data_IF_049142667433
#
_entry.id   IF_049142667433
#
_cell.length_a   1.000
_cell.length_b   1.000
_cell.length_c   1.000
_cell.angle_alpha   90.00
_cell.angle_beta   90.00
_cell.angle_gamma   90.00
#
_symmetry.space_group_name_H-M   'P 1'
#
loop_
_entity.id
_entity.type
_entity.pdbx_description
1 polymer ?
#
# COMPACT_ATOMS: atom_id res chain seq x y z
N UNK A 1 -11.14 33.39 34.12
CA UNK A 1 -9.93 34.01 34.30
C UNK A 1 -9.42 35.13 34.79
N UNK A 2 -10.60 35.95 35.39
CA UNK A 2 -10.53 37.56 36.19
C UNK A 2 -9.70 37.29 37.72
N UNK A 3 -10.03 36.06 37.96
CA UNK A 3 -9.31 35.48 39.89
C UNK A 3 -8.07 35.53 39.50
N UNK A 4 -7.45 34.63 38.15
CA UNK A 4 -5.56 34.64 38.58
C UNK A 4 -5.12 35.86 38.11
N UNK A 5 -5.84 37.04 37.52
CA UNK A 5 -4.94 38.22 36.74
C UNK A 5 -4.87 39.10 38.16
N UNK A 6 -6.32 39.25 38.65
CA UNK A 6 -6.40 40.09 40.01
C UNK A 6 -5.22 39.26 40.89
N UNK A 7 -4.95 38.28 41.29
CA UNK A 7 -4.08 37.72 42.46
C UNK A 7 -2.80 38.16 41.86
N UNK A 8 -2.13 38.35 41.05
CA UNK A 8 -1.47 38.21 39.93
C UNK A 8 -0.82 39.89 40.08
N UNK A 9 -1.31 40.88 40.07
CA UNK A 9 -1.20 42.16 40.15
C UNK A 9 -1.19 42.17 41.76
N UNK A 10 -1.90 41.69 42.32
CA UNK A 10 -1.59 41.87 44.43
C UNK A 10 -0.17 41.12 44.36
N UNK A 11 -0.25 40.24 43.99
CA UNK A 11 1.92 39.29 44.75
C UNK A 11 2.62 40.41 43.50
N UNK A 12 2.54 40.95 43.02
CA UNK A 12 3.53 41.90 42.39
C UNK A 12 3.44 43.04 42.67
N UNK A 13 2.64 43.74 43.59
CA UNK A 13 2.70 44.60 43.91
C UNK A 13 3.17 44.42 45.21
N UNK A 14 2.80 43.45 46.37
CA UNK A 14 3.72 43.28 47.68
C UNK A 14 5.50 43.08 47.36
N UNK A 15 5.57 42.14 46.11
CA UNK A 15 6.94 41.88 45.88
C UNK A 15 7.44 43.51 45.73
N UNK A 16 6.92 44.58 45.08
CA UNK A 16 7.37 46.15 44.87
C UNK A 16 7.15 46.58 45.85
N UNK A 17 6.42 46.69 46.90
CA UNK A 17 6.37 47.09 48.54
C UNK A 17 7.27 46.23 49.44
N UNK A 18 7.69 44.90 49.37
CA UNK A 18 8.88 44.53 49.75
C UNK A 18 10.16 44.68 49.52
N UNK A 19 10.36 45.07 48.18
CA UNK A 19 11.59 45.56 47.70
C UNK A 19 11.70 46.94 48.11
N UNK A 20 11.11 47.96 48.35
CA UNK A 20 10.95 49.00 48.77
C UNK A 20 11.27 49.34 50.12
N UNK A 21 10.48 48.10 50.88
CA UNK A 21 10.94 48.11 52.27
C UNK A 21 12.30 47.84 52.62
N UNK A 22 12.85 46.67 51.77
CA UNK A 22 14.50 46.45 51.88
C UNK A 22 15.08 47.72 51.64
N UNK A 23 15.37 48.23 50.51
CA UNK A 23 16.13 49.43 50.22
C UNK A 23 16.12 50.68 51.49
N UNK A 24 14.82 50.59 51.78
CA UNK A 24 14.47 51.58 53.29
C UNK A 24 15.35 51.28 54.68
N UNK A 25 15.08 50.31 54.59
CA UNK A 25 16.05 49.67 55.56
C UNK A 25 17.36 48.93 55.48
N UNK A 26 17.52 48.70 54.26
CA UNK A 26 19.33 48.65 53.70
C UNK A 26 19.50 50.19 54.76
N UNK A 27 19.52 51.46 53.76
CA UNK A 27 19.68 52.85 53.86
C UNK A 27 20.15 52.88 55.40
N UNK A 28 18.87 52.96 55.94
CA UNK A 28 18.75 52.96 57.80
C UNK A 28 20.19 52.35 58.35
N UNK A 29 20.05 51.34 57.89
CA UNK A 29 21.11 50.43 58.48
C UNK A 29 22.85 50.85 57.99
N UNK A 30 23.25 51.74 57.04
CA UNK A 30 24.00 52.27 56.11
C UNK A 30 24.26 53.55 57.03
N UNK A 31 22.91 54.36 57.24
CA UNK A 31 23.27 55.44 57.81
C UNK A 31 23.21 55.25 59.71
N UNK A 32 23.26 54.30 60.37
CA UNK A 32 23.41 54.22 61.83
C UNK A 32 23.26 52.77 62.09
N UNK A 33 24.49 52.33 61.92
CA UNK A 33 24.70 50.80 62.09
C UNK A 33 24.65 50.46 63.28
N UNK A 34 23.44 50.10 63.69
CA UNK A 34 22.58 49.33 65.33
C UNK A 34 22.47 47.77 65.34
N UNK A 35 22.51 47.30 66.67
CA UNK A 35 21.81 45.57 66.09
C UNK A 35 20.26 45.86 65.64
N UNK A 36 19.81 46.84 66.10
CA UNK A 36 18.61 46.96 66.03
C UNK A 36 17.87 47.64 64.43
N UNK A 37 18.95 48.15 64.08
CA UNK A 37 18.77 48.58 62.34
C UNK A 37 18.98 47.16 61.38
N UNK A 38 19.85 46.34 61.76
CA UNK A 38 20.49 45.60 61.54
C UNK A 38 19.61 44.38 61.40
N UNK A 39 18.49 44.22 62.33
CA UNK A 39 17.81 42.99 62.84
C UNK A 39 16.36 43.17 61.90
N UNK A 40 16.12 44.68 61.49
CA UNK A 40 14.85 45.20 60.91
C UNK A 40 15.56 44.54 59.13
N UNK A 41 16.68 45.10 58.60
CA UNK A 41 16.80 44.81 57.44
C UNK A 41 16.92 43.48 56.96
N UNK A 42 17.03 42.42 58.05
CA UNK A 42 17.13 41.06 57.89
C UNK A 42 15.83 40.49 57.75
N UNK A 43 15.04 40.84 58.33
CA UNK A 43 13.56 40.78 58.40
C UNK A 43 12.77 41.36 57.32
N UNK A 44 13.13 42.41 56.90
CA UNK A 44 12.84 43.00 55.11
C UNK A 44 13.35 41.94 53.87
N UNK A 45 14.55 41.58 54.24
CA UNK A 45 15.42 40.62 53.19
C UNK A 45 14.88 39.42 53.26
N UNK A 46 14.73 38.67 54.77
CA UNK A 46 14.14 37.36 54.46
C UNK A 46 12.33 37.41 53.61
N UNK A 47 11.65 38.32 53.86
CA UNK A 47 10.37 39.00 53.44
C UNK A 47 10.65 38.86 52.07
N UNK A 48 11.21 39.65 51.77
CA UNK A 48 12.05 40.38 50.21
C UNK A 48 12.09 38.34 48.98
N UNK A 49 12.87 37.81 50.02
CA UNK A 49 13.87 36.63 49.40
C UNK A 49 12.58 35.43 49.51
N UNK A 50 11.44 35.36 50.24
CA UNK A 50 10.61 34.33 50.67
C UNK A 50 9.45 34.82 49.73
N UNK A 51 9.39 35.79 48.94
CA UNK A 51 8.40 36.31 48.28
C UNK A 51 9.14 36.13 46.86
N UNK A 52 10.01 36.07 46.50
CA UNK A 52 10.54 36.19 45.32
C UNK A 52 10.91 35.12 44.86
N UNK A 53 11.20 34.36 45.70
CA UNK A 53 11.42 32.50 45.44
C UNK A 53 10.03 31.94 45.21
N UNK A 54 9.23 32.36 46.03
CA UNK A 54 7.51 31.96 45.69
C UNK A 54 7.04 32.57 44.05
N UNK A 55 7.46 33.50 43.50
CA UNK A 55 7.16 33.89 42.60
C UNK A 55 7.55 33.13 41.22
N UNK A 56 8.95 32.82 41.66
CA UNK A 56 9.79 32.09 40.92
C UNK A 56 9.40 30.77 40.25
N UNK A 57 9.15 30.18 41.61
CA UNK A 57 8.67 28.91 41.62
C UNK A 57 7.53 28.54 40.88
N UNK A 58 6.24 29.56 40.82
CA UNK A 58 5.11 29.65 40.36
C UNK A 58 5.52 30.11 38.97
N UNK A 59 6.50 30.99 38.74
CA UNK A 59 6.71 31.50 37.30
C UNK A 59 7.07 30.15 36.26
N UNK A 60 8.66 29.11 36.88
CA UNK A 60 8.77 27.60 36.46
C UNK A 60 7.83 27.25 36.43
N UNK A 61 6.96 26.60 37.59
CA UNK A 61 5.59 25.49 37.15
C UNK A 61 4.50 25.82 35.79
N UNK A 62 4.24 27.40 35.64
CA UNK A 62 3.52 27.80 34.64
C UNK A 62 4.42 27.90 33.36
N UNK A 63 5.65 27.79 33.70
CA UNK A 63 6.44 27.21 32.07
C UNK A 63 6.24 25.83 31.69
N UNK A 64 6.78 24.67 32.66
CA UNK A 64 6.29 23.58 32.54
C UNK A 64 5.40 22.92 32.09
N UNK A 65 4.22 23.43 32.39
CA UNK A 65 2.68 23.18 32.38
C UNK A 65 2.61 23.90 30.78
N UNK A 66 3.05 25.18 30.35
CA UNK A 66 2.76 25.60 29.22
C UNK A 66 3.71 24.85 28.17
N UNK A 67 5.05 24.05 28.32
CA UNK A 67 5.32 23.50 27.52
C UNK A 67 5.07 21.85 27.46
N UNK A 68 4.56 21.32 28.37
CA UNK A 68 3.64 20.21 28.55
C UNK A 68 2.36 20.31 27.82
N UNK A 69 1.88 21.00 27.67
CA UNK A 69 0.10 21.70 27.29
C UNK A 69 1.08 21.89 25.81
N UNK A 70 1.89 22.73 24.91
CA UNK A 70 1.86 23.22 23.75
C UNK A 70 2.76 23.33 23.59
N UNK A 71 3.79 22.06 23.74
CA UNK A 71 5.25 22.11 23.13
C UNK A 71 4.98 21.40 22.01
N UNK A 72 5.83 20.75 21.03
CA UNK A 72 6.05 20.24 19.78
C UNK A 72 5.93 18.37 20.43
N UNK A 73 4.97 18.49 20.53
CA UNK A 73 4.47 16.93 20.57
C UNK A 73 4.10 16.19 19.33
N UNK A 74 3.70 16.81 18.58
CA UNK A 74 3.25 16.42 17.22
C UNK A 74 4.81 16.40 16.28
N UNK A 75 5.60 17.72 16.25
CA UNK A 75 6.96 17.16 15.69
C UNK A 75 8.11 16.53 16.11
N UNK A 76 7.81 16.13 17.68
CA UNK A 76 8.60 15.10 17.96
C UNK A 76 7.62 13.35 17.65
N UNK A 77 6.75 13.08 17.77
CA UNK A 77 5.92 12.09 16.83
C UNK A 77 6.05 12.04 15.73
N UNK A 78 6.11 13.23 14.56
CA UNK A 78 6.18 13.53 13.20
C UNK A 78 7.98 12.70 12.93
N UNK A 79 8.30 13.45 13.65
CA UNK A 79 10.02 13.31 13.43
C UNK A 79 10.57 11.51 13.81
N UNK A 80 9.78 11.31 14.95
CA UNK A 80 9.77 9.24 15.17
C UNK A 80 9.76 8.53 14.62
N UNK A 81 8.63 8.91 13.35
CA UNK A 81 7.63 8.25 12.52
C UNK A 81 8.66 7.79 11.45
N UNK A 82 8.83 9.43 11.00
CA UNK A 82 10.17 9.95 10.25
C UNK A 82 11.54 9.21 10.07
N UNK A 83 12.38 9.22 11.95
CA UNK A 83 13.08 8.51 11.89
C UNK A 83 13.03 6.56 11.92
N UNK A 84 11.24 6.17 12.12
CA UNK A 84 11.40 5.08 12.24
C UNK A 84 11.34 4.36 10.64
N UNK A 85 10.48 5.37 9.98
CA UNK A 85 11.04 4.96 7.99
C UNK A 85 11.76 4.88 7.60
N UNK A 86 12.81 5.54 8.20
CA UNK A 86 14.42 5.62 7.39
C UNK A 86 15.03 4.87 7.92
N UNK A 87 14.98 4.29 9.29
CA UNK A 87 15.74 3.14 10.33
C UNK A 87 15.50 1.58 10.09
N UNK A 88 14.00 1.14 9.51
CA UNK A 88 13.20 0.33 9.41
C UNK A 88 13.79 -0.41 8.06
N UNK A 89 14.32 0.24 6.90
CA UNK A 89 14.51 0.57 5.37
C UNK A 89 15.92 -0.25 5.42
N UNK A 90 15.85 -1.31 4.83
CA UNK A 90 17.92 -1.76 4.60
C UNK A 90 18.63 -0.62 3.64
N UNK A 91 19.53 0.04 4.03
CA UNK A 91 19.73 0.97 3.17
C UNK A 91 20.41 0.37 1.89
N UNK A 92 20.52 0.55 0.65
CA UNK A 92 21.20 -0.35 -0.43
C UNK A 92 22.25 0.61 -0.49
N UNK A 93 23.90 -0.28 -0.37
CA UNK A 93 24.65 0.52 -0.44
C UNK A 93 25.31 0.29 -1.58
N UNK A 94 25.64 -0.18 -2.69
CA UNK A 94 25.20 -0.68 -3.70
C UNK A 94 25.01 -1.26 -4.61
N UNK A 95 25.08 -1.30 -5.84
CA UNK A 95 24.17 -2.22 -6.80
C UNK A 95 25.40 -2.04 -8.38
N UNK A 96 25.06 -3.32 -8.78
CA UNK A 96 26.06 -3.89 -10.08
C UNK A 96 25.06 -3.47 -11.69
N UNK A 97 25.94 -2.11 -12.39
CA UNK A 97 25.17 -2.29 -13.69
C UNK A 97 25.00 -3.67 -14.83
N UNK A 98 24.43 -3.93 -15.91
CA UNK A 98 24.70 -4.77 -16.32
C UNK A 98 26.20 -4.58 -17.19
N UNK A 99 26.85 -3.94 -17.35
CA UNK A 99 28.08 -3.89 -17.49
C UNK A 99 29.12 -4.12 -16.71
N UNK A 100 29.08 -4.73 -15.33
CA UNK A 100 29.31 -5.31 -14.46
C UNK A 100 29.99 -3.74 -13.58
N UNK A 101 29.96 -2.72 -13.78
CA UNK A 101 30.38 -1.33 -12.95
C UNK A 101 29.45 -1.48 -11.23
N UNK A 102 30.37 -1.15 -10.59
CA UNK A 102 29.48 -0.69 -8.90
C UNK A 102 29.33 0.70 -9.02
N UNK A 103 27.83 0.76 -9.07
CA UNK A 103 27.12 2.16 -8.29
C UNK A 103 27.02 2.01 -7.22
N UNK A 104 27.74 3.20 -5.99
CA UNK A 104 27.58 3.58 -4.92
C UNK A 104 27.13 4.71 -4.28
N UNK A 105 26.82 5.97 -5.45
CA UNK A 105 25.92 6.85 -5.23
C UNK A 105 24.20 6.75 -5.36
N UNK A 106 23.59 6.88 -3.85
CA UNK A 106 22.18 6.78 -3.74
C UNK A 106 21.46 7.55 -4.91
N UNK A 107 21.64 8.74 -5.70
CA UNK A 107 21.17 9.07 -6.77
C UNK A 107 21.09 8.23 -8.08
N UNK A 108 22.54 7.59 -8.09
CA UNK A 108 22.75 6.74 -9.41
C UNK A 108 22.02 5.63 -8.85
N UNK A 109 22.39 5.14 -7.87
CA UNK A 109 21.52 4.04 -7.84
C UNK A 109 19.77 4.11 -8.08
N UNK A 110 19.24 5.25 -7.62
CA UNK A 110 17.75 5.01 -7.88
C UNK A 110 17.75 5.47 -9.51
N UNK A 111 18.59 6.07 -9.82
CA UNK A 111 18.63 6.42 -11.37
C UNK A 111 18.62 4.97 -12.21
N UNK A 112 19.02 4.15 -11.54
CA UNK A 112 19.63 2.76 -12.28
C UNK A 112 18.04 1.99 -12.05
N UNK A 113 17.59 1.71 -10.80
CA UNK A 113 16.50 1.29 -10.73
C UNK A 113 15.51 1.48 -11.87
N UNK A 114 15.02 2.91 -11.62
CA UNK A 114 14.09 3.26 -12.90
C UNK A 114 14.38 3.22 -14.15
N UNK A 115 15.86 3.09 -14.68
CA UNK A 115 15.95 2.48 -15.96
C UNK A 115 15.98 0.99 -16.08
N UNK A 116 16.30 0.22 -15.08
CA UNK A 116 15.66 -1.15 -15.11
C UNK A 116 14.32 -1.63 -15.44
N UNK A 117 13.27 -0.90 -13.85
CA UNK A 117 12.01 -1.24 -14.08
C UNK A 117 11.42 -0.57 -15.41
N UNK A 118 11.92 0.66 -15.71
CA UNK A 118 11.14 1.56 -16.82
C UNK A 118 10.97 0.56 -18.23
N UNK A 119 12.71 0.14 -18.58
CA UNK A 119 12.87 -1.26 -19.39
C UNK A 119 11.86 -2.35 -19.16
N UNK A 120 11.92 -2.92 -18.29
CA UNK A 120 10.99 -4.14 -17.72
C UNK A 120 9.39 -3.90 -17.85
N UNK A 121 9.03 -2.85 -17.54
CA UNK A 121 7.59 -2.93 -17.87
C UNK A 121 7.14 -1.69 -19.08
N UNK A 122 8.25 -1.58 -20.26
CA UNK A 122 8.06 -1.41 -21.36
C UNK A 122 6.59 -2.48 -22.28
N UNK A 123 6.02 -1.99 -22.53
CA UNK A 123 4.79 -3.05 -23.54
C UNK A 123 5.81 -3.69 -24.05
N UNK A 124 4.90 -4.99 -24.40
CA UNK A 124 5.54 -6.32 -24.71
C UNK A 124 5.18 -6.62 -26.51
N UNK A 125 5.75 -7.42 -27.02
CA UNK A 125 5.59 -8.13 -28.23
C UNK A 125 3.76 -7.78 -28.24
N UNK A 126 3.11 -7.60 -29.18
CA UNK A 126 1.76 -7.83 -29.11
C UNK A 126 1.01 -8.58 -30.93
N UNK A 127 0.85 -9.82 -30.30
CA UNK A 127 0.10 -10.75 -31.56
C UNK A 127 -1.34 -10.89 -31.38
N UNK A 128 -2.17 -9.79 -32.22
CA UNK A 128 -3.76 -10.17 -31.78
C UNK A 128 -4.22 -11.06 -32.61
N UNK A 129 -3.86 -11.36 -33.89
CA UNK A 129 -4.62 -12.79 -34.26
C UNK A 129 -4.14 -14.32 -33.23
N UNK A 130 -3.26 -14.33 -33.16
CA UNK A 130 -2.42 -15.74 -32.14
C UNK A 130 -3.15 -15.45 -30.88
N UNK A 131 -3.66 -13.89 -30.27
CA UNK A 131 -4.39 -14.55 -29.02
C UNK A 131 -5.89 -14.30 -29.28
N UNK A 132 -6.38 -13.76 -30.20
CA UNK A 132 -7.81 -14.11 -30.42
C UNK A 132 -8.28 -15.57 -30.88
N UNK A 133 -7.40 -16.28 -31.43
CA UNK A 133 -7.57 -17.69 -32.06
C UNK A 133 -7.11 -18.27 -30.55
N UNK A 134 -6.79 -18.06 -29.60
CA UNK A 134 -5.95 -18.97 -28.05
C UNK A 134 -7.36 -18.77 -27.65
N UNK A 135 -8.23 -17.41 -27.69
CA UNK A 135 -9.56 -17.53 -27.02
C UNK A 135 -10.54 -18.19 -27.44
N UNK A 136 -10.25 -18.22 -29.02
CA UNK A 136 -11.84 -19.37 -29.60
C UNK A 136 -11.07 -20.90 -29.60
N UNK A 137 -9.88 -21.50 -29.03
CA UNK A 137 -9.52 -22.68 -28.96
C UNK A 137 -9.74 -23.18 -27.29
N UNK A 138 -9.79 -22.00 -26.37
CA UNK A 138 -10.41 -22.47 -24.63
C UNK A 138 -11.55 -22.27 -24.43
N UNK A 139 -12.64 -21.59 -25.19
CA UNK A 139 -13.98 -22.00 -25.47
C UNK A 139 -14.59 -21.87 -23.80
N UNK A 140 -14.14 -20.73 -23.70
CA UNK A 140 -14.28 -19.83 -21.93
C UNK A 140 -15.82 -19.40 -22.51
N UNK A 141 -16.63 -19.56 -21.65
CA UNK A 141 -17.93 -19.06 -21.49
C UNK A 141 -18.11 -17.54 -21.62
N UNK A 142 -18.52 -16.85 -22.41
CA UNK A 142 -19.01 -15.33 -21.76
C UNK A 142 -19.97 -14.87 -21.08
N UNK A 143 -19.75 -13.58 -20.33
CA UNK A 143 -20.60 -13.37 -19.84
C UNK A 143 -22.28 -13.15 -20.25
N UNK A 144 -23.13 -13.81 -19.17
CA UNK A 144 -24.31 -13.46 -19.59
C UNK A 144 -24.85 -12.00 -19.21
N UNK A 145 -25.99 -11.20 -20.01
CA UNK A 145 -26.59 -10.26 -20.10
C UNK A 145 -26.61 -9.75 -18.31
N UNK A 146 -27.15 -10.73 -17.70
CA UNK A 146 -27.39 -10.42 -16.46
C UNK A 146 -26.20 -10.11 -15.60
N UNK A 147 -24.93 -10.70 -15.72
CA UNK A 147 -23.22 -10.58 -15.20
C UNK A 147 -22.57 -9.35 -15.66
N UNK A 148 -23.24 -9.06 -17.20
CA UNK A 148 -22.63 -7.60 -17.29
C UNK A 148 -23.00 -6.69 -16.54
N UNK A 149 -24.35 -6.85 -16.74
CA UNK A 149 -25.30 -5.75 -16.20
C UNK A 149 -24.74 -5.68 -14.65
N UNK A 150 -24.55 -6.73 -13.76
CA UNK A 150 -24.17 -6.41 -12.31
C UNK A 150 -22.70 -5.68 -12.55
N UNK A 151 -21.77 -6.18 -13.44
CA UNK A 151 -20.25 -5.86 -13.14
C UNK A 151 -20.76 -3.90 -13.40
N UNK A 152 -22.11 -3.54 -14.37
CA UNK A 152 -21.85 -2.68 -15.05
C UNK A 152 -23.14 -1.15 -14.66
N UNK A 153 -23.82 -1.71 -12.80
CA UNK A 153 -24.31 -1.22 -12.28
C UNK A 153 -23.41 0.01 -11.74
N UNK A 154 -24.25 1.20 -11.66
CA UNK A 154 -23.84 2.20 -10.94
C UNK A 154 -23.02 2.05 -9.71
N UNK A 155 -22.18 2.68 -9.08
CA UNK A 155 -21.64 2.33 -7.88
C UNK A 155 -22.16 3.30 -6.63
N UNK A 156 -22.67 2.32 -5.78
CA UNK A 156 -23.63 2.89 -4.43
C UNK A 156 -22.76 3.18 -3.39
N UNK A 157 -23.39 4.06 -2.73
CA UNK A 157 -22.52 4.54 -1.21
C UNK A 157 -22.61 3.51 -0.51
N UNK A 158 -23.26 2.14 -0.77
CA UNK A 158 -23.25 1.48 0.52
C UNK A 158 -21.61 0.33 -0.26
N UNK A 159 -21.57 0.15 -1.72
CA UNK A 159 -20.72 -0.12 -2.14
C UNK A 159 -19.36 0.41 -1.72
N UNK A 160 -19.11 1.94 -1.67
CA UNK A 160 -17.65 2.63 -1.22
C UNK A 160 -17.44 2.95 0.81
N UNK A 161 -18.84 2.73 1.12
CA UNK A 161 -18.79 2.73 2.52
C UNK A 161 -18.46 0.93 2.99
N UNK A 162 -18.55 -0.29 2.55
CA UNK A 162 -17.93 -1.77 2.21
C UNK A 162 -16.14 -1.62 2.42
N UNK A 163 -16.38 -1.04 0.76
CA UNK A 163 -14.86 -0.76 0.60
C UNK A 163 -14.21 -0.35 1.81
N UNK A 164 -14.24 0.90 2.30
CA UNK A 164 -13.82 1.66 3.04
C UNK A 164 -13.57 0.31 4.34
N UNK A 165 -14.54 0.22 5.30
CA UNK A 165 -14.72 -0.39 6.31
C UNK A 165 -13.55 -1.88 5.92
N UNK A 166 -13.01 -2.33 4.53
CA UNK A 166 -12.26 -3.66 4.54
C UNK A 166 -10.86 -3.16 4.36
N UNK A 167 -10.37 -1.75 4.63
CA UNK A 167 -9.07 -1.17 4.66
C UNK A 167 -8.34 -1.60 5.56
N UNK A 168 -7.20 -2.10 5.52
CA UNK A 168 -6.69 -2.54 6.69
C UNK A 168 -5.84 -1.04 7.53
N UNK A 169 -5.87 -0.77 8.35
CA UNK A 169 -4.82 -0.17 9.52
C UNK A 169 -3.95 0.14 9.01
N UNK A 170 -2.67 1.29 9.45
CA UNK A 170 -1.47 0.83 9.62
C UNK A 170 -0.73 0.60 8.35
N UNK A 171 -1.59 0.26 7.16
CA UNK A 171 -0.39 0.33 5.76
C UNK A 171 -0.40 1.47 5.17
N UNK A 172 0.72 1.23 4.31
CA UNK A 172 1.47 2.58 3.58
C UNK A 172 0.60 3.08 2.46
N UNK A 173 -0.04 4.56 2.73
CA UNK A 173 -0.63 5.21 1.66
C UNK A 173 0.26 5.03 0.31
N UNK A 174 -0.10 5.58 -0.26
CA UNK A 174 0.37 5.85 -2.16
C UNK A 174 0.82 7.24 -1.91
N UNK A 175 1.28 7.73 -3.25
CA UNK A 175 1.94 8.92 -3.24
C UNK A 175 1.14 10.44 -2.30
N UNK A 176 -0.15 10.26 -2.44
CA UNK A 176 -0.86 11.44 -1.84
C UNK A 176 -0.96 11.46 -0.30
N UNK A 177 -0.42 10.07 0.83
CA UNK A 177 -0.69 10.21 1.91
C UNK A 177 -1.70 9.84 2.15
N UNK A 178 -2.51 9.93 1.65
CA UNK A 178 -4.18 9.43 2.70
C UNK A 178 -4.53 7.76 2.87
N UNK A 179 -4.29 7.59 4.09
CA UNK A 179 -4.43 6.27 4.97
C UNK A 179 -5.70 5.77 4.80
N UNK A 180 -5.58 4.64 5.12
CA UNK A 180 -7.56 4.00 5.22
C UNK A 180 -7.68 4.87 6.46
N UNK A 181 -7.02 5.25 8.02
CA UNK A 181 -7.32 6.16 8.79
C UNK A 181 -8.07 6.64 8.05
N UNK A 182 -7.70 7.79 7.43
CA UNK A 182 -8.58 9.54 6.72
C UNK A 182 -9.82 8.41 6.21
N UNK A 183 -10.63 7.70 5.71
CA UNK A 183 -11.02 7.34 4.55
C UNK A 183 -12.04 6.54 5.73
N UNK A 184 -11.70 5.91 6.49
CA UNK A 184 -12.71 5.46 7.85
C UNK A 184 -12.89 7.01 8.68
N UNK A 185 -12.36 7.81 8.93
CA UNK A 185 -12.71 8.19 10.10
C UNK A 185 -13.81 9.89 9.18
N UNK A 186 -13.29 10.04 8.34
CA UNK A 186 -13.76 11.32 7.35
C UNK A 186 -15.09 10.59 6.45
N UNK A 187 -15.08 9.50 6.65
CA UNK A 187 -16.37 8.33 5.27
C UNK A 187 -17.48 9.20 5.34
N UNK A 188 -17.92 9.91 6.35
CA UNK A 188 -19.65 10.91 6.03
C UNK A 188 -19.17 11.91 5.41
N UNK A 189 -17.81 12.43 4.72
CA UNK A 189 -17.93 13.47 3.65
C UNK A 189 -17.07 12.90 2.70
N UNK A 190 -16.36 11.71 2.60
CA UNK A 190 -15.39 11.68 1.55
C UNK A 190 -16.43 10.97 0.54
N UNK A 191 -17.21 9.42 1.25
CA UNK A 191 -18.12 8.79 0.20
C UNK A 191 -19.41 9.68 -0.72
N UNK A 192 -19.33 10.25 -0.18
CA UNK A 192 -20.54 10.72 -1.41
C UNK A 192 -19.71 11.71 -2.44
N UNK A 193 -18.33 11.81 -2.50
CA UNK A 193 -17.68 12.63 -3.52
C UNK A 193 -16.87 11.32 -4.66
N UNK A 194 -16.52 10.54 -3.58
CA UNK A 194 -16.10 9.30 -4.31
C UNK A 194 -17.13 8.42 -5.32
N UNK A 195 -17.97 8.03 -4.52
CA UNK A 195 -19.53 7.79 -5.64
C UNK A 195 -19.69 8.87 -6.75
N UNK A 196 -19.67 10.17 -6.62
CA UNK A 196 -19.56 10.78 -7.93
C UNK A 196 -18.18 10.42 -8.79
N UNK A 197 -17.32 10.51 -8.43
CA UNK A 197 -15.88 9.81 -9.02
C UNK A 197 -16.28 8.78 -10.04
N UNK A 198 -16.59 7.79 -9.41
CA UNK A 198 -16.60 6.39 -9.25
C UNK A 198 -17.50 6.49 -10.41
N UNK A 199 -18.74 7.16 -10.66
CA UNK A 199 -19.87 7.13 -11.64
C UNK A 199 -19.53 7.89 -12.28
N UNK A 200 -18.95 8.89 -12.74
CA UNK A 200 -18.18 9.92 -13.59
C UNK A 200 -16.94 8.89 -14.36
N UNK A 201 -16.43 7.87 -13.69
CA UNK A 201 -15.38 7.25 -14.36
C UNK A 201 -16.08 5.91 -14.91
N UNK A 202 -17.49 5.57 -14.67
CA UNK A 202 -18.17 5.00 -15.34
C UNK A 202 -18.52 5.01 -16.37
N UNK A 203 -18.92 6.67 -16.59
CA UNK A 203 -19.37 7.01 -17.78
C UNK A 203 -18.52 7.63 -18.88
N UNK A 204 -17.40 7.27 -18.62
CA UNK A 204 -15.99 7.33 -19.31
C UNK A 204 -15.48 8.48 -19.22
N UNK A 205 -15.60 9.47 -18.09
CA UNK A 205 -14.92 10.31 -17.83
C UNK A 205 -13.44 10.06 -17.21
N UNK A 206 -12.15 10.64 -17.77
CA UNK A 206 -10.91 10.65 -17.67
C UNK A 206 -10.88 10.49 -15.93
N UNK A 207 -9.87 9.90 -15.22
CA UNK A 207 -9.97 10.21 -13.62
C UNK A 207 -9.10 11.06 -13.46
N UNK A 208 -9.22 11.84 -12.28
CA UNK A 208 -7.92 13.13 -12.32
C UNK A 208 -6.73 12.67 -11.76
N UNK A 209 -5.55 12.97 -13.08
CA UNK A 209 -4.15 12.52 -13.26
C UNK A 209 -3.55 12.08 -11.99
N UNK A 210 -3.45 12.50 -10.69
CA UNK A 210 -2.86 11.90 -9.79
C UNK A 210 -4.00 10.36 -9.30
N UNK A 211 -5.01 10.49 -10.01
CA UNK A 211 -5.74 8.52 -9.34
C UNK A 211 -4.47 7.70 -9.73
N UNK A 212 -4.02 7.31 -10.45
CA UNK A 212 -2.90 6.54 -11.07
C UNK A 212 -1.68 7.07 -10.85
N UNK A 213 -1.53 7.90 -9.98
CA UNK A 213 0.39 7.89 -8.99
C UNK A 213 0.61 6.96 -8.39
N UNK A 214 1.87 6.39 -8.47
CA UNK A 214 1.99 4.95 -7.70
C UNK A 214 3.53 5.48 -7.07
N UNK A 215 4.14 4.75 -6.12
CA UNK A 215 5.38 5.54 -5.74
C UNK A 215 5.76 3.12 -5.68
N UNK A 216 6.74 3.21 -6.06
CA UNK A 216 7.18 1.87 -6.00
C UNK A 216 8.45 2.04 -5.07
N UNK A 217 8.39 0.96 -4.14
CA UNK A 217 9.32 0.97 -2.85
C UNK A 217 10.17 -0.58 -2.85
N UNK A 218 11.71 -0.49 -3.37
CA UNK A 218 12.38 -1.66 -3.49
C UNK A 218 12.56 -2.73 -2.40
N UNK A 219 11.99 -3.86 -2.17
CA UNK A 219 12.01 -4.80 -0.62
C UNK A 219 13.21 -5.98 -1.20
N UNK A 220 14.45 -6.00 -0.71
CA UNK A 220 15.39 -6.91 -1.09
C UNK A 220 14.50 -8.10 -0.60
N UNK A 221 15.06 -9.27 -1.74
CA UNK A 221 14.89 -11.05 -1.55
C UNK A 221 16.04 -11.31 -0.46
N UNK A 222 15.26 -11.97 0.69
CA UNK A 222 15.70 -13.13 1.65
C UNK A 222 17.02 -13.80 0.87
N UNK A 223 18.70 -13.64 1.20
CA UNK A 223 19.40 -15.03 0.78
C UNK A 223 19.79 -14.22 -0.72
N UNK A 224 19.45 -13.13 -1.40
CA UNK A 224 19.71 -13.32 -2.86
C UNK A 224 20.92 -12.47 -2.79
N UNK A 225 21.57 -11.98 -3.51
CA UNK A 225 22.93 -10.67 -3.70
C UNK A 225 22.17 -10.07 -3.86
N UNK A 226 22.36 -8.26 -3.11
CA UNK A 226 22.44 -7.28 -3.11
C UNK A 226 22.69 -6.42 -3.67
N UNK A 227 23.24 -6.70 -4.46
CA UNK A 227 23.95 -5.69 -5.15
C UNK A 227 23.35 -6.12 -7.11
N UNK A 228 22.34 -6.33 -7.02
CA UNK A 228 21.33 -7.31 -8.27
C UNK A 228 20.48 -6.58 -8.07
N UNK A 229 19.77 -5.75 -9.85
CA UNK A 229 18.60 -5.26 -9.27
C UNK A 229 17.53 -6.12 -9.21
N UNK A 230 17.44 -8.00 -9.80
CA UNK A 230 17.03 -8.90 -9.78
C UNK A 230 16.52 -9.78 -7.93
N UNK A 231 17.31 -8.92 -7.22
CA UNK A 231 17.38 -9.51 -6.04
C UNK A 231 15.75 -8.66 -5.21
N UNK A 232 15.51 -7.69 -5.37
CA UNK A 232 14.55 -6.33 -5.15
C UNK A 232 13.21 -6.95 -5.62
N UNK A 233 11.95 -6.96 -5.05
CA UNK A 233 10.56 -6.50 -5.12
C UNK A 233 10.18 -5.37 -5.51
N UNK A 234 10.27 -4.67 -6.36
CA UNK A 234 8.83 -4.17 -6.45
C UNK A 234 7.66 -3.95 -5.76
N UNK A 235 7.34 -3.12 -4.90
CA UNK A 235 6.13 -2.70 -4.22
C UNK A 235 5.40 -1.87 -4.26
N UNK A 236 4.53 -2.10 -5.17
CA UNK A 236 3.52 -0.29 -5.65
C UNK A 236 2.92 -0.28 -4.87
N UNK A 237 2.99 1.15 -4.56
CA UNK A 237 2.48 2.01 -3.21
C UNK A 237 1.05 2.75 -3.95
N UNK A 238 -0.32 2.11 -4.32
CA UNK A 238 -1.52 3.24 -4.75
C UNK A 238 -2.14 3.93 -3.82
N UNK A 239 -2.41 5.32 -4.62
CA UNK A 239 -3.60 5.91 -3.64
C UNK A 239 -4.70 5.20 -3.19
N UNK A 240 -4.98 5.29 -2.06
CA UNK A 240 -6.47 4.69 -1.53
C UNK A 240 -7.89 4.30 -2.34
N UNK A 241 -7.83 5.75 -2.64
CA UNK A 241 -9.10 5.96 -3.90
C UNK A 241 -9.05 5.08 -5.06
N UNK A 242 -7.99 4.60 -5.71
CA UNK A 242 -7.90 3.95 -6.37
C UNK A 242 -7.90 2.17 -6.19
N UNK A 243 -7.58 2.17 -4.71
CA UNK A 243 -7.50 0.87 -4.28
C UNK A 243 -9.22 0.40 -3.82
N UNK A 244 -9.88 1.58 -3.36
CA UNK A 244 -11.35 1.30 -3.41
C UNK A 244 -12.02 1.20 -4.41
N UNK A 245 -11.80 1.45 -5.25
CA UNK A 245 -12.51 1.41 -7.00
C UNK A 245 -12.22 0.32 -7.33
N UNK A 246 -11.05 -0.45 -7.56
CA UNK A 246 -10.81 -1.64 -7.56
C UNK A 246 -11.10 -2.98 -6.76
N UNK A 247 -11.05 -2.57 -5.21
CA UNK A 247 -11.72 -3.47 -4.45
C UNK A 247 -13.55 -3.46 -4.90
N UNK A 248 -14.20 -2.72 -5.15
CA UNK A 248 -15.45 -2.53 -5.97
C UNK A 248 -15.26 -3.49 -7.06
N UNK A 249 -14.70 -3.12 -7.62
CA UNK A 249 -14.66 -4.14 -9.12
C UNK A 249 -14.36 -5.32 -9.13
N UNK A 250 -13.28 -5.98 -7.76
CA UNK A 250 -12.91 -7.01 -7.67
C UNK A 250 -14.48 -7.91 -6.70
N UNK A 251 -14.75 -7.42 -6.04
CA UNK A 251 -15.80 -7.72 -5.99
C UNK A 251 -17.02 -7.92 -6.54
N UNK A 252 -17.34 -7.07 -7.27
CA UNK A 252 -18.29 -7.20 -8.44
C UNK A 252 -18.22 -8.36 -9.72
N UNK A 253 -16.23 -8.57 -9.54
CA UNK A 253 -16.07 -9.70 -10.44
C UNK A 253 -15.96 -10.98 -10.06
N UNK A 254 -15.74 -11.22 -8.79
CA UNK A 254 -15.62 -12.23 -8.03
C UNK A 254 -16.94 -13.50 -8.03
N UNK A 255 -17.98 -12.87 -8.53
CA UNK A 255 -19.21 -13.69 -9.02
C UNK A 255 -19.38 -14.19 -10.13
N UNK A 256 -19.10 -13.94 -11.19
CA UNK A 256 -18.78 -14.44 -12.56
C UNK A 256 -18.04 -15.86 -12.81
N UNK A 257 -16.47 -15.19 -11.80
CA UNK A 257 -15.47 -15.92 -11.74
C UNK A 257 -14.99 -17.66 -11.69
N UNK A 258 -16.37 -18.16 -10.42
CA UNK A 258 -16.46 -19.68 -10.72
C UNK A 258 -17.08 -20.26 -11.70
N UNK A 259 -17.76 -19.34 -13.00
CA UNK A 259 -17.50 -19.87 -13.97
C UNK A 259 -16.85 -19.61 -15.76
N UNK A 260 -16.09 -18.44 -15.20
CA UNK A 260 -15.22 -18.00 -16.21
C UNK A 260 -13.95 -18.48 -15.98
N UNK A 261 -13.40 -19.05 -14.47
CA UNK A 261 -12.41 -19.96 -14.53
C UNK A 261 -12.66 -21.35 -13.78
N UNK A 262 -11.87 -22.40 -14.69
CA UNK A 262 -11.99 -23.95 -14.68
C UNK A 262 -11.40 -24.19 -13.24
N UNK A 263 -11.82 -25.19 -12.60
CA UNK A 263 -11.55 -26.05 -11.42
C UNK A 263 -10.11 -26.24 -11.13
N UNK A 264 -8.57 -26.45 -12.00
CA UNK A 264 -7.94 -26.10 -12.19
C UNK A 264 -7.03 -25.17 -11.59
N UNK A 265 -7.62 -23.26 -11.85
CA UNK A 265 -7.26 -22.47 -10.86
C UNK A 265 -7.65 -22.69 -9.40
N UNK A 266 -7.03 -22.51 -8.49
CA UNK A 266 -7.30 -22.26 -6.93
C UNK A 266 -7.15 -21.42 -6.34
N UNK A 267 -6.22 -20.32 -6.85
CA UNK A 267 -5.36 -19.15 -6.29
C UNK A 267 -6.41 -18.26 -6.56
N UNK A 268 -6.23 -17.44 -5.20
CA UNK A 268 -7.55 -16.12 -5.16
C UNK A 268 -8.65 -15.79 -5.56
N UNK A 269 -9.10 -17.55 -5.63
CA UNK A 269 -10.52 -17.60 -5.92
C UNK A 269 -11.32 -18.09 -4.41
N UNK A 270 -12.77 -17.44 -4.93
CA UNK A 270 -13.29 -17.61 -3.50
C UNK A 270 -14.20 -18.85 -3.27
N UNK A 271 -14.10 -19.05 -2.38
CA UNK A 271 -14.26 -20.99 -2.19
C UNK A 271 -13.38 -22.01 -2.25
N UNK A 272 -12.16 -21.85 -2.88
CA UNK A 272 -11.18 -22.78 -3.37
C UNK A 272 -9.77 -22.51 -2.65
N UNK A 273 -9.28 -23.46 -2.07
CA UNK A 273 -8.19 -23.94 -1.32
C UNK A 273 -7.01 -24.58 -2.09
N UNK A 274 -5.76 -23.99 -1.82
CA UNK A 274 -4.42 -24.72 -2.40
C UNK A 274 -4.16 -26.16 -1.95
N UNK A 275 -5.45 -26.15 -0.38
CA UNK A 275 -5.12 -28.11 0.17
C UNK A 275 -5.81 -28.72 -1.10
N UNK A 276 -6.36 -27.87 -1.63
CA UNK A 276 -6.92 -29.29 -2.90
C UNK A 276 -5.76 -29.68 -3.85
N UNK A 277 -4.89 -28.56 -4.59
CA UNK A 277 -3.84 -28.95 -5.31
C UNK A 277 -3.25 -29.95 -4.58
N UNK A 278 -2.54 -29.42 -3.60
CA UNK A 278 -1.87 -30.58 -2.58
C UNK A 278 -2.61 -31.98 -2.65
N UNK A 279 -3.65 -32.12 -2.24
CA UNK A 279 -4.48 -33.26 -2.42
C UNK A 279 -4.41 -34.17 -3.67
N UNK A 280 -4.79 -33.46 -5.39
CA UNK A 280 -4.76 -33.47 -6.30
C UNK A 280 -3.18 -34.10 -6.62
N UNK A 281 -2.46 -33.62 -5.98
CA UNK A 281 -0.58 -33.71 -6.46
C UNK A 281 -0.08 -35.36 -5.35
N UNK A 282 -0.75 -35.45 -4.21
CA UNK A 282 -0.58 -36.53 -3.51
C UNK A 282 -1.28 -37.83 -4.44
N UNK A 283 -2.92 -37.51 -4.85
CA UNK A 283 -3.43 -38.57 -5.45
C UNK A 283 -2.65 -39.28 -6.60
N UNK A 284 -1.84 -38.33 -7.52
CA UNK A 284 -1.57 -38.69 -8.53
C UNK A 284 -0.03 -39.55 -8.05
N UNK A 285 0.72 -38.87 -7.29
CA UNK A 285 1.78 -39.90 -6.98
C UNK A 285 1.56 -41.09 -6.66
N UNK A 286 0.41 -41.21 -5.70
CA UNK A 286 -0.13 -42.41 -5.06
C UNK A 286 -0.66 -43.31 -6.30
N UNK A 287 -1.40 -42.86 -7.33
CA UNK A 287 -2.08 -43.69 -8.49
C UNK A 287 -1.07 -44.12 -9.20
N UNK A 288 0.34 -43.41 -9.53
CA UNK A 288 1.37 -43.80 -10.19
C UNK A 288 2.38 -45.10 -9.26
N UNK A 289 2.19 -44.37 -8.14
CA UNK A 289 2.96 -45.64 -7.36
C UNK A 289 2.16 -47.47 -7.58
N UNK A 290 1.04 -47.20 -7.83
CA UNK A 290 -0.01 -48.83 -8.18
C UNK A 290 0.21 -49.04 -9.39
N UNK A 291 1.00 -48.03 -10.53
CA UNK A 291 0.81 -48.60 -12.10
C UNK A 291 2.18 -48.37 -12.49
N UNK A 292 3.45 -49.46 -12.28
CA UNK A 292 4.54 -49.01 -11.97
C UNK A 292 5.07 -49.25 -13.58
N UNK A 293 4.28 -49.64 -14.45
CA UNK A 293 4.32 -49.94 -16.15
C UNK A 293 4.07 -48.69 -17.17
N UNK A 294 3.39 -47.61 -16.04
CA UNK A 294 3.13 -46.37 -16.65
C UNK A 294 4.04 -45.16 -16.24
N UNK A 295 5.01 -44.77 -17.17
CA UNK A 295 6.02 -43.69 -17.00
C UNK A 295 5.26 -42.05 -16.98
N UNK A 296 4.82 -41.82 -15.76
CA UNK A 296 4.14 -40.37 -15.35
C UNK A 296 5.22 -39.47 -14.99
N UNK A 297 5.01 -38.31 -15.35
CA UNK A 297 5.54 -37.46 -15.38
C UNK A 297 4.89 -36.11 -14.54
N UNK A 298 5.32 -35.56 -13.42
CA UNK A 298 5.26 -34.38 -12.66
C UNK A 298 5.93 -33.28 -12.97
N UNK A 299 5.88 -32.12 -13.64
CA UNK A 299 6.49 -30.94 -14.19
C UNK A 299 6.28 -29.60 -13.18
N UNK A 300 6.66 -28.93 -12.33
CA UNK A 300 6.40 -28.01 -11.84
C UNK A 300 6.84 -26.78 -12.58
N UNK A 301 5.99 -26.09 -13.41
CA UNK A 301 6.49 -24.55 -14.28
C UNK A 301 6.30 -23.33 -13.27
N UNK A 302 7.39 -22.50 -13.09
CA UNK A 302 7.67 -21.18 -12.26
C UNK A 302 7.59 -20.15 -13.34
N UNK A 303 6.51 -18.98 -13.18
CA UNK A 303 6.15 -17.90 -14.29
C UNK A 303 7.10 -16.56 -13.82
N UNK A 304 8.37 -16.46 -14.43
CA UNK A 304 9.25 -15.29 -14.27
C UNK A 304 8.39 -14.13 -14.22
N UNK A 305 8.42 -13.39 -12.72
CA UNK A 305 7.54 -12.06 -12.20
C UNK A 305 6.28 -12.08 -13.49
N UNK A 306 5.14 -13.35 -13.50
CA UNK A 306 4.11 -13.60 -13.99
C UNK A 306 2.92 -12.26 -14.06
N UNK A 307 2.86 -11.85 -12.81
CA UNK A 307 1.38 -10.39 -12.48
C UNK A 307 2.77 -9.04 -13.41
N UNK A 308 3.70 -8.89 -13.47
CA UNK A 308 4.59 -7.42 -13.81
C UNK A 308 4.54 -7.73 -15.66
N UNK A 309 4.17 -8.91 -15.87
CA UNK A 309 4.48 -9.49 -17.49
C UNK A 309 3.14 -9.40 -18.52
N UNK A 310 2.07 -8.91 -17.38
CA UNK A 310 1.01 -9.25 -18.13
C UNK A 310 0.66 -7.96 -19.28
N UNK A 311 0.50 -7.76 -20.53
CA UNK A 311 0.07 -7.04 -21.27
C UNK A 311 -1.45 -6.78 -21.09
N UNK A 312 -1.70 -5.18 -20.94
CA UNK A 312 -2.77 -4.68 -20.95
C UNK A 312 -3.85 -4.62 -22.38
N UNK A 313 -3.12 -4.49 -23.26
CA UNK A 313 -3.66 -4.85 -24.61
C UNK A 313 -4.30 -6.42 -24.94
N UNK A 314 -3.47 -7.54 -23.60
CA UNK A 314 -4.26 -8.51 -23.94
C UNK A 314 -5.85 -8.98 -23.27
N UNK A 315 -5.61 -7.88 -22.00
CA UNK A 315 -6.42 -8.29 -20.61
C UNK A 315 -7.69 -7.37 -21.64
N UNK A 316 -7.12 -6.09 -22.19
CA UNK A 316 -8.67 -5.61 -23.27
C UNK A 316 -9.43 -6.18 -24.00
N UNK A 317 -8.63 -7.10 -25.13
CA UNK A 317 -9.20 -7.86 -25.78
C UNK A 317 -9.94 -9.02 -25.23
N UNK A 318 -9.20 -9.50 -24.17
CA UNK A 318 -10.34 -10.53 -23.62
C UNK A 318 -11.68 -10.01 -22.65
N UNK A 319 -11.53 -8.89 -22.51
CA UNK A 319 -12.59 -8.23 -22.13
C UNK A 319 -13.80 -8.36 -22.85
N UNK A 320 -13.17 -7.61 -24.30
CA UNK A 320 -14.28 -7.47 -25.44
C UNK A 320 -14.65 -8.94 -26.27
N UNK A 321 -13.71 -9.40 -25.84
CA UNK A 321 -14.42 -11.21 -26.29
C UNK A 321 -15.17 -11.99 -26.01
N UNK A 322 -15.12 -11.51 -24.16
CA UNK A 322 -15.81 -12.31 -23.41
C UNK A 322 -16.99 -11.60 -22.86
N UNK A 323 -17.34 -10.53 -23.40
CA UNK A 323 -18.66 -9.52 -23.62
C UNK A 323 -18.67 -9.21 -22.14
N UNK A 324 -17.82 -8.38 -21.38
CA UNK A 324 -17.45 -7.85 -19.95
C UNK A 324 -18.07 -6.29 -20.23
N UNK A 325 -18.90 -6.19 -21.57
CA UNK A 325 -19.28 -4.81 -21.54
C UNK A 325 -18.21 -3.78 -22.01
N UNK A 326 -18.68 -2.58 -22.08
CA UNK A 326 -18.33 -1.33 -22.36
C UNK A 326 -17.66 -0.67 -21.38
N UNK A 327 -19.01 -0.53 -20.20
CA UNK A 327 -18.32 0.21 -18.67
C UNK A 327 -17.51 -0.77 -18.10
N UNK A 328 -17.41 -1.98 -18.09
CA UNK A 328 -16.25 -2.93 -16.90
C UNK A 328 -14.84 -2.09 -17.80
N UNK A 329 -14.70 -1.91 -19.30
CA UNK A 329 -13.43 -2.07 -20.10
C UNK A 329 -13.49 -0.65 -19.58
N UNK A 330 -14.28 0.44 -19.48
CA UNK A 330 -13.85 1.69 -19.18
C UNK A 330 -13.15 2.04 -17.63
N UNK A 331 -13.97 1.14 -16.68
CA UNK A 331 -13.24 1.19 -15.78
C UNK A 331 -11.54 0.88 -15.57
N UNK A 332 -11.96 -0.74 -16.11
CA UNK A 332 -10.10 -0.82 -16.24
C UNK A 332 -9.71 -0.18 -17.15
N UNK A 333 -9.59 0.78 -17.88
CA UNK A 333 -9.16 1.27 -18.96
C UNK A 333 -8.26 2.88 -17.58
N UNK A 334 -9.25 3.11 -17.00
CA UNK A 334 -9.36 4.46 -15.79
C UNK A 334 -7.95 3.87 -15.05
N UNK A 335 -8.35 2.48 -14.54
CA UNK A 335 -7.44 2.19 -13.54
C UNK A 335 -6.23 1.64 -14.49
N UNK A 336 -5.84 1.89 -15.58
CA UNK A 336 -4.81 0.91 -16.33
C UNK A 336 -4.11 2.33 -17.44
N UNK A 337 -4.80 3.51 -17.51
CA UNK A 337 -4.03 4.28 -18.59
C UNK A 337 -3.11 5.01 -17.71
N UNK A 338 -1.72 5.51 -19.07
CA UNK A 338 -0.84 6.31 -18.23
C UNK A 338 -0.37 6.41 -16.61
N UNK A 339 -0.38 5.10 -16.10
CA UNK A 339 -0.10 5.27 -14.88
C UNK A 339 1.25 5.49 -14.70
N UNK A 340 1.27 6.89 -13.74
CA UNK A 340 2.69 7.83 -13.42
C UNK A 340 3.54 6.96 -12.20
N UNK A 341 4.71 6.65 -12.08
CA UNK A 341 5.14 6.04 -10.95
C UNK A 341 6.57 6.09 -10.79
N UNK A 342 6.63 6.49 -9.52
CA UNK A 342 8.49 6.87 -9.17
C UNK A 342 8.55 5.62 -8.53
N UNK A 343 10.33 5.71 -8.73
CA UNK A 343 10.99 4.21 -7.74
C UNK A 343 11.39 4.72 -6.08
N UNK A 344 11.17 4.85 -5.19
CA UNK A 344 11.92 5.68 -4.26
C UNK A 344 12.96 3.83 -3.29
N UNK A 345 14.22 4.30 -3.67
CA UNK A 345 15.05 3.66 -2.53
C UNK A 345 15.79 4.72 -1.89
N UNK A 346 16.76 4.43 -0.99
CA UNK A 346 17.27 4.86 0.39
C UNK A 346 16.68 6.27 0.50
N UNK A 347 15.10 6.55 0.75
CA UNK A 347 14.38 8.06 0.87
C UNK A 347 14.26 9.21 -0.32
N UNK A 348 15.23 8.50 -1.47
CA UNK A 348 14.95 9.30 -2.68
C UNK A 348 14.24 8.53 -3.81
N UNK A 349 13.61 9.88 -4.34
CA UNK A 349 12.95 9.08 -5.64
C UNK A 349 13.33 9.10 -6.57
N UNK A 350 13.02 8.89 -7.41
CA UNK A 350 13.68 8.53 -9.17
C UNK A 350 12.91 9.59 -9.93
N UNK A 351 13.18 10.31 -10.97
CA UNK A 351 11.97 10.89 -11.66
C UNK A 351 11.00 10.00 -12.54
N UNK A 352 9.75 10.42 -12.56
CA UNK A 352 8.37 9.76 -12.95
C UNK A 352 9.01 8.54 -14.72
N UNK A 353 7.90 8.02 -14.57
CA UNK A 353 8.13 7.26 -15.79
C UNK A 353 6.88 6.22 -15.75
N UNK A 354 6.02 6.20 -17.07
CA UNK A 354 4.96 5.45 -17.35
C UNK A 354 4.97 3.71 -17.54
N UNK A 355 4.58 3.21 -17.11
CA UNK A 355 4.04 1.65 -17.38
C UNK A 355 3.34 1.50 -18.43
N UNK A 356 3.70 0.19 -18.98
CA UNK A 356 3.35 -0.04 -20.28
C UNK A 356 2.80 -1.79 -20.46
N UNK A 357 3.17 -2.23 -19.08
CA UNK A 357 2.30 -3.72 -19.02
C UNK A 357 2.47 -3.69 -17.38
N UNK A 358 2.02 -4.81 -16.45
CA UNK A 358 1.93 -5.43 -15.40
C UNK A 358 0.61 -5.32 -15.39
N UNK A 359 0.01 -5.93 -14.26
CA UNK A 359 -0.58 -5.98 -12.93
C UNK A 359 -0.49 -5.89 -11.68
N UNK A 360 -0.97 -4.35 -11.31
CA UNK A 360 0.07 -3.81 -9.69
C UNK A 360 0.24 -4.80 -8.69
N UNK A 361 0.89 -4.76 -7.79
CA UNK A 361 0.88 -5.87 -7.16
C UNK A 361 0.44 -4.91 -5.80
N UNK A 362 -0.21 -5.80 -5.03
CA UNK A 362 -1.37 -5.02 -4.00
C UNK A 362 -2.58 -4.52 -4.52
N UNK A 363 -3.01 -4.25 -5.53
CA UNK A 363 -4.35 -3.90 -6.17
C UNK A 363 -5.30 -5.37 -6.09
N UNK A 364 -6.29 -5.03 -5.01
CA UNK A 364 -7.39 -6.68 -5.11
C UNK A 364 -7.69 -6.45 -6.66
N UNK A 365 -7.95 -5.95 -7.69
CA UNK A 365 -8.04 -6.69 -9.00
C UNK A 365 -7.24 -7.42 -9.50
N UNK A 366 -6.21 -7.19 -9.42
CA UNK A 366 -4.64 -7.87 -10.19
C UNK A 366 -4.68 -9.28 -10.12
N UNK A 367 -4.92 -9.86 -9.22
CA UNK A 367 -4.98 -11.21 -8.97
C UNK A 367 -6.41 -12.10 -9.75
N UNK A 368 -7.25 -11.30 -10.01
CA UNK A 368 -8.57 -11.88 -10.50
C UNK A 368 -8.19 -11.36 -12.09
N UNK A 369 -7.88 -10.41 -12.61
CA UNK A 369 -7.47 -10.40 -14.17
C UNK A 369 -6.26 -11.12 -14.65
N UNK A 370 -5.13 -11.44 -13.64
CA UNK A 370 -4.16 -12.46 -14.05
C UNK A 370 -5.00 -13.26 -13.93
N UNK A 371 -5.63 -14.27 -13.11
CA UNK A 371 -6.27 -15.64 -13.40
C UNK A 371 -7.03 -15.71 -14.54
N UNK A 372 -7.85 -14.48 -15.11
CA UNK A 372 -8.45 -14.56 -16.68
C UNK A 372 -7.31 -14.18 -17.77
N UNK A 373 -6.23 -14.28 -17.53
CA UNK A 373 -5.27 -13.95 -18.18
C UNK A 373 -4.71 -15.54 -18.35
N UNK A 374 -4.55 -15.91 -17.82
CA UNK A 374 -4.44 -17.75 -17.75
C UNK A 374 -4.81 -18.70 -17.80
N UNK A 375 -6.62 -18.33 -17.92
CA UNK A 375 -7.53 -19.31 -17.98
C UNK A 375 -7.29 -19.74 -19.08
N UNK A 376 -7.02 -19.18 -20.96
CA UNK A 376 -7.13 -19.78 -21.76
C UNK A 376 -5.94 -20.81 -21.98
N UNK A 377 -4.77 -20.56 -21.45
CA UNK A 377 -3.99 -21.79 -21.29
C UNK A 377 -4.11 -22.62 -20.42
N UNK A 378 -5.10 -23.02 -19.40
CA UNK A 378 -5.21 -23.84 -19.05
C UNK A 378 -6.34 -24.54 -19.30
N UNK A 379 -6.88 -24.04 -20.00
CA UNK A 379 -8.42 -24.86 -20.88
C UNK A 379 -7.57 -25.27 -22.01
N UNK A 380 -6.48 -25.14 -22.95
CA UNK A 380 -5.89 -25.30 -23.71
C UNK A 380 -5.33 -26.72 -23.50
N UNK A 381 -4.51 -26.73 -22.11
CA UNK A 381 -3.80 -27.88 -21.84
C UNK A 381 -4.87 -29.43 -21.19
N UNK A 382 -6.12 -28.62 -20.47
CA UNK A 382 -7.30 -29.87 -20.19
C UNK A 382 -7.75 -30.28 -21.65
N UNK A 383 -8.07 -29.98 -22.74
CA UNK A 383 -8.95 -30.49 -23.73
C UNK A 383 -7.50 -30.66 -25.07
N UNK A 384 -6.38 -30.24 -24.64
CA UNK A 384 -5.35 -30.84 -25.17
C UNK A 384 -5.45 -32.94 -25.70
N UNK A 385 -5.81 -33.31 -26.65
CA UNK A 385 -5.72 -35.10 -26.82
C UNK A 385 -4.12 -34.88 -26.66
N UNK A 386 -3.20 -34.22 -26.83
CA UNK A 386 -1.64 -35.02 -26.90
C UNK A 386 -1.42 -34.94 -25.42
N UNK A 387 -1.85 -34.70 -24.30
CA UNK A 387 -1.61 -34.46 -22.91
C UNK A 387 -2.67 -35.19 -22.59
N UNK A 388 -2.13 -36.75 -21.75
CA UNK A 388 -2.57 -37.44 -21.94
C UNK A 388 -3.01 -37.36 -19.94
N UNK A 389 -2.24 -36.90 -18.97
CA UNK A 389 -2.61 -36.61 -17.70
C UNK A 389 -2.50 -37.94 -16.96
N UNK A 390 -2.54 -38.15 -15.72
CA UNK A 390 -2.44 -38.88 -14.89
C UNK A 390 -3.90 -39.06 -14.38
N UNK A 391 -4.57 -40.32 -14.44
CA UNK A 391 -5.65 -40.93 -14.43
C UNK A 391 -5.37 -41.43 -12.36
N UNK A 392 -6.86 -40.82 -11.79
CA UNK A 392 -7.04 -40.77 -10.61
C UNK A 392 -7.98 -42.18 -10.46
N UNK A 393 -8.68 -42.11 -11.17
CA UNK A 393 -9.56 -42.83 -10.89
C UNK A 393 -10.46 -43.18 -12.78
N UNK A 394 -11.43 -44.13 -13.38
CA UNK A 394 -11.83 -44.44 -14.31
C UNK A 394 -12.48 -43.22 -15.05
N UNK A 395 -12.94 -42.07 -13.68
CA UNK A 395 -13.83 -40.82 -14.78
C UNK A 395 -13.09 -39.75 -13.83
N UNK A 396 -11.37 -39.39 -13.99
CA UNK A 396 -11.10 -38.20 -13.17
C UNK A 396 -9.51 -38.52 -13.45
N UNK A 397 -9.34 -37.69 -14.46
CA UNK A 397 -8.25 -37.28 -15.00
C UNK A 397 -6.70 -35.94 -14.82
N UNK A 398 -6.10 -36.20 -14.29
CA UNK A 398 -5.18 -34.38 -14.05
C UNK A 398 -4.55 -34.00 -14.99
N UNK A 399 -4.38 -32.96 -15.49
CA UNK A 399 -3.81 -32.99 -16.61
C UNK A 399 -2.71 -31.64 -16.10
N UNK A 400 -3.70 -30.59 -15.45
CA UNK A 400 -2.80 -29.37 -14.94
C UNK A 400 -3.67 -29.06 -13.50
N UNK A 401 -2.52 -28.44 -12.45
CA UNK A 401 -3.25 -27.65 -11.56
C UNK A 401 -2.59 -26.21 -11.28
N UNK A 402 -3.11 -25.53 -10.83
CA UNK A 402 -2.85 -23.88 -10.91
C UNK A 402 -3.07 -23.02 -9.32
N UNK A 403 -2.38 -22.57 -8.83
CA UNK A 403 -1.90 -21.46 -7.92
C UNK A 403 -1.76 -20.11 -8.18
N UNK A 404 -2.47 -19.23 -7.98
CA UNK A 404 -1.99 -17.95 -9.05
C UNK A 404 -0.78 -18.44 -10.29
N UNK A 405 0.40 -18.12 -10.21
CA UNK A 405 1.14 -18.42 -11.28
C UNK A 405 2.11 -19.77 -11.56
N UNK A 406 1.85 -20.61 -10.11
CA UNK A 406 2.66 -21.39 -9.68
C UNK A 406 1.54 -22.27 -11.03
N UNK A 407 2.63 -23.31 -11.73
CA UNK A 407 1.62 -24.50 -12.67
C UNK A 407 2.42 -25.87 -12.00
N UNK A 408 1.53 -27.10 -11.61
CA UNK A 408 1.95 -28.06 -11.71
C UNK A 408 1.38 -29.44 -12.94
N UNK A 409 1.73 -29.74 -13.61
CA UNK A 409 1.73 -30.73 -15.04
C UNK A 409 1.71 -31.69 -14.67
N UNK A 410 0.70 -32.74 -15.04
CA UNK A 410 0.61 -33.85 -14.88
C UNK A 410 0.48 -34.92 -16.15
N UNK A 411 1.57 -35.54 -16.61
CA UNK A 411 1.96 -36.07 -18.13
C UNK A 411 1.88 -37.38 -17.72
#
# INVERSE_FOLDING_TARGET
MEFTARKRREDALHLTEAHSDLLRSYRAYLTDPTPDTLQTYKQDKARYDTLATTQAQRSWQHQKSRFYRFGNKHGRLLANLVRSQTQTRPFISQIKTTDGTLLTDPVDIVGYFRQCFSDFYKTGPDDCPTQLNIFHKAQIPKLSPTERDALSAPISHIEVQKAITLLKNGKTPGPDGFGAEYYKLLSGLVVPHLVSLYNNILQGEEPPPTFNAARVVVLPKPGRDPTLVTSYRPIALLNTDLKLLSTIMAGRLQRPMARLVGPQQTGFLAGRHSTTNIRKAIAAIWSSSLTPQASNLLLSCDADNAFDRISWAYIERFIKFHHFGKVFLSLFRALYNNPSTVITANGLNSAPFVLGRGTRQGCPLSPLLFNLALEPLLRIIETCPAITGISLSSSVTLKVVAFADDLLLFL
#
